data_IF_373271658351
#
_entry.id   IF_373271658351
#
_cell.length_a   1.000
_cell.length_b   1.000
_cell.length_c   1.000
_cell.angle_alpha   90.00
_cell.angle_beta   90.00
_cell.angle_gamma   90.00
#
_symmetry.space_group_name_H-M   'P 1'
#
loop_
_entity.id
_entity.type
_entity.pdbx_description
1 polymer ?
#
# COMPACT_ATOMS: atom_id res chain seq x y z
N UNK A 1 4.61 -2.86 16.74
CA UNK A 1 4.00 -1.96 15.64
C UNK A 1 3.57 -0.90 15.53
N UNK A 2 3.78 -0.33 14.45
CA UNK A 2 4.37 1.50 14.14
C UNK A 2 3.80 1.80 12.84
N UNK A 3 4.05 3.02 12.45
CA UNK A 3 3.83 3.65 11.56
C UNK A 3 4.12 5.05 11.34
N UNK A 4 5.09 5.35 10.45
CA UNK A 4 5.97 6.77 10.33
C UNK A 4 5.23 7.26 8.71
N UNK A 5 5.39 8.60 8.81
CA UNK A 5 5.65 9.75 7.79
C UNK A 5 6.37 10.56 7.87
N UNK A 6 7.39 10.89 7.09
CA UNK A 6 8.86 11.46 6.97
C UNK A 6 9.07 12.40 5.50
N UNK A 7 9.65 13.20 5.59
CA UNK A 7 10.13 14.49 4.72
C UNK A 7 11.61 14.42 4.29
N UNK A 8 11.12 14.28 3.07
CA UNK A 8 13.02 14.46 2.63
C UNK A 8 14.08 13.65 2.38
N UNK A 9 13.63 12.05 2.89
CA UNK A 9 14.20 10.85 2.91
C UNK A 9 14.84 10.81 1.64
N UNK A 10 16.10 10.64 1.57
CA UNK A 10 17.33 10.41 0.21
C UNK A 10 17.35 11.28 -0.66
N UNK A 11 16.58 12.75 -0.66
CA UNK A 11 16.94 13.15 -2.04
C UNK A 11 16.57 14.65 -1.22
N UNK A 12 17.13 15.03 0.00
CA UNK A 12 16.79 16.49 0.90
C UNK A 12 15.58 17.00 1.08
N UNK A 13 15.66 17.79 2.15
CA UNK A 13 14.19 18.43 2.30
C UNK A 13 13.66 19.27 1.19
N UNK A 14 12.78 19.51 1.10
CA UNK A 14 11.68 19.85 -0.08
C UNK A 14 11.40 18.66 -0.55
N UNK A 15 11.56 17.74 -1.36
CA UNK A 15 11.29 16.95 -2.59
C UNK A 15 10.70 15.53 -2.28
N UNK A 16 10.83 15.36 -1.08
CA UNK A 16 9.99 13.53 -1.42
C UNK A 16 9.18 13.91 0.04
N UNK A 17 7.99 13.18 -0.02
CA UNK A 17 7.06 12.71 1.39
C UNK A 17 6.96 11.49 0.89
N UNK A 18 7.22 10.63 2.16
CA UNK A 18 6.69 9.25 2.14
C UNK A 18 6.42 8.57 3.57
N UNK A 19 5.90 7.41 3.21
CA UNK A 19 5.29 6.14 4.49
C UNK A 19 6.00 5.39 4.50
N UNK A 20 6.32 5.10 6.03
CA UNK A 20 6.73 3.85 6.19
C UNK A 20 5.68 2.71 7.28
N UNK A 21 6.02 1.47 7.37
CA UNK A 21 4.90 0.78 8.28
C UNK A 21 5.57 -0.38 8.28
N UNK A 22 5.27 -0.81 9.85
CA UNK A 22 5.86 -1.98 10.51
C UNK A 22 5.03 -2.80 11.44
N UNK A 23 4.75 -3.86 10.89
CA UNK A 23 3.71 -4.90 11.97
C UNK A 23 4.63 -5.78 12.58
N UNK A 24 3.82 -6.64 13.50
CA UNK A 24 4.56 -7.45 14.75
C UNK A 24 3.64 -8.99 14.56
N UNK A 25 4.87 -9.78 13.72
CA UNK A 25 4.04 -11.07 14.10
C UNK A 25 4.17 -11.62 15.39
N UNK A 26 3.41 -11.30 16.27
CA UNK A 26 3.67 -11.96 17.77
C UNK A 26 2.98 -13.41 18.15
N UNK A 27 2.45 -14.34 17.19
CA UNK A 27 1.83 -15.29 16.97
C UNK A 27 0.53 -15.08 17.43
N UNK A 28 -0.32 -14.20 17.80
CA UNK A 28 -1.93 -13.99 18.11
C UNK A 28 -2.66 -13.91 17.58
N UNK A 29 -3.63 -14.59 17.08
CA UNK A 29 -5.28 -14.66 16.03
C UNK A 29 -5.42 -13.30 15.94
N UNK A 30 -5.21 -12.29 17.19
CA UNK A 30 -5.17 -10.46 16.86
C UNK A 30 -4.58 -10.14 16.08
N UNK A 31 -3.21 -10.63 15.84
CA UNK A 31 -2.08 -10.26 14.91
C UNK A 31 -2.39 -10.61 13.76
N UNK A 32 -2.34 -11.97 13.41
CA UNK A 32 -3.11 -13.01 12.15
C UNK A 32 -3.89 -11.32 11.07
N UNK A 33 -5.11 -11.27 12.09
CA UNK A 33 -6.32 -10.40 11.73
C UNK A 33 -5.52 -8.86 10.83
N UNK A 34 -4.52 -8.46 11.95
CA UNK A 34 -3.92 -7.26 11.00
C UNK A 34 -3.51 -7.49 10.27
N UNK A 35 -2.25 -8.70 10.16
CA UNK A 35 -1.55 -9.07 9.27
C UNK A 35 -2.28 -9.28 7.51
N UNK A 36 -3.07 -9.36 7.92
CA UNK A 36 -3.97 -9.93 6.59
C UNK A 36 -4.74 -9.29 5.89
N UNK A 37 -4.86 -7.66 6.50
CA UNK A 37 -5.53 -6.49 6.13
C UNK A 37 -4.43 -5.72 5.89
N UNK A 38 -3.20 -5.63 6.26
CA UNK A 38 -2.29 -4.65 6.63
C UNK A 38 -1.65 -5.11 4.86
N UNK A 39 -0.77 -6.31 5.05
CA UNK A 39 -0.22 -6.79 3.91
C UNK A 39 -0.80 -6.97 2.28
N UNK A 40 -2.06 -6.87 2.45
CA UNK A 40 -2.87 -7.11 1.52
C UNK A 40 -3.29 -5.17 1.01
N UNK A 41 -3.45 -4.31 2.09
CA UNK A 41 -3.75 -3.28 2.01
C UNK A 41 -2.21 -2.05 1.38
N UNK A 42 -0.97 -2.37 1.84
CA UNK A 42 0.23 -1.80 1.62
C UNK A 42 0.39 -1.94 0.47
N UNK A 43 0.47 -2.58 -0.31
CA UNK A 43 1.19 -2.94 -1.45
C UNK A 43 -0.04 -2.72 -2.46
N UNK A 44 -1.13 -2.72 -2.49
CA UNK A 44 -2.33 -2.67 -2.77
C UNK A 44 -2.57 -1.37 -3.35
N UNK A 45 -2.28 -0.40 -2.53
CA UNK A 45 -1.97 1.31 -2.64
C UNK A 45 -1.01 1.42 -3.03
N UNK A 46 0.04 0.55 -4.09
CA UNK A 46 1.01 1.05 -4.77
C UNK A 46 0.43 0.44 -5.79
N UNK A 47 -0.63 -0.53 -6.23
CA UNK A 47 -1.10 -0.77 -7.10
C UNK A 47 -2.38 0.14 -7.77
N UNK A 48 -3.07 0.38 -6.98
CA UNK A 48 -4.08 1.99 -7.21
C UNK A 48 -3.54 2.48 -7.64
N UNK A 49 -2.40 3.30 -6.97
CA UNK A 49 -1.34 4.57 -7.18
C UNK A 49 -1.24 4.44 -8.97
N UNK A 50 -0.62 3.05 -9.62
CA UNK A 50 -0.20 3.26 -10.32
C UNK A 50 -1.67 3.04 -11.52
N UNK A 51 -2.50 1.98 -11.51
CA UNK A 51 -3.61 2.25 -11.48
C UNK A 51 -3.96 3.19 -11.93
N UNK A 52 -4.14 4.27 -11.50
CA UNK A 52 -4.84 5.37 -11.19
C UNK A 52 -3.89 6.55 -11.87
N UNK A 53 -3.01 6.46 -12.46
CA UNK A 53 -2.01 7.15 -13.27
C UNK A 53 -1.80 6.31 -14.75
N UNK A 54 -3.02 5.17 -14.94
CA UNK A 54 -3.07 5.09 -16.55
C UNK A 54 -2.09 3.85 -16.57
N UNK A 55 -1.51 3.21 -15.63
CA UNK A 55 -0.61 2.17 -16.20
C UNK A 55 -1.26 0.70 -16.07
N UNK A 56 -1.25 0.45 -17.53
CA UNK A 56 -2.21 -1.17 -18.08
C UNK A 56 -1.58 -1.61 -17.60
N UNK A 57 -0.49 -2.84 -16.70
CA UNK A 57 -0.23 -3.35 -15.57
C UNK A 57 -0.39 -3.34 -14.65
N UNK A 58 -0.86 -2.14 -14.20
CA UNK A 58 -0.92 -2.19 -13.07
C UNK A 58 -2.64 -2.06 -12.90
N UNK A 59 -3.31 -2.04 -14.04
CA UNK A 59 -4.66 -2.12 -13.98
C UNK A 59 -5.31 -3.73 -13.68
N UNK A 60 -4.42 -4.18 -14.82
CA UNK A 60 -4.36 -6.14 -14.94
C UNK A 60 -3.94 -6.57 -13.21
N UNK A 61 -2.96 -5.59 -12.99
CA UNK A 61 -2.99 -6.56 -11.09
C UNK A 61 -4.31 -6.28 -10.49
N UNK A 62 -4.45 -5.21 -10.89
CA UNK A 62 -5.67 -4.72 -9.77
C UNK A 62 -7.15 -5.48 -9.88
N UNK A 63 -7.28 -5.93 -11.48
CA UNK A 63 -8.33 -7.04 -11.64
C UNK A 63 -8.23 -8.21 -11.30
N UNK A 64 -6.72 -8.85 -11.36
CA UNK A 64 -6.32 -10.47 -11.16
C UNK A 64 -6.14 -10.46 -9.49
N UNK A 65 -6.12 -9.57 -8.54
CA UNK A 65 -6.21 -9.33 -7.50
C UNK A 65 -7.68 -9.50 -6.69
N UNK A 66 -8.62 -8.95 -7.58
CA UNK A 66 -9.94 -8.27 -7.29
C UNK A 66 -9.28 -6.70 -6.36
N UNK A 67 -9.54 -6.20 -6.75
CA UNK A 67 -9.21 -4.95 -5.72
C UNK A 67 -10.20 -4.01 -6.08
N UNK A 68 -10.91 -3.21 -5.30
CA UNK A 68 -12.10 -2.82 -5.13
C UNK A 68 -11.52 -0.86 -5.35
N UNK A 69 -11.88 -0.64 -6.94
CA UNK A 69 -11.19 0.74 -7.25
C UNK A 69 -12.02 1.55 -8.18
N UNK A 70 -12.97 2.37 -7.58
CA UNK A 70 -14.39 2.79 -8.05
C UNK A 70 -14.58 3.43 -9.18
N UNK A 71 -13.24 4.39 -9.01
CA UNK A 71 -12.81 5.12 -9.92
C UNK A 71 -12.40 4.63 -11.30
N UNK A 72 -11.96 3.38 -11.36
CA UNK A 72 -10.63 2.82 -12.58
C UNK A 72 -12.13 1.21 -12.96
N UNK A 73 -12.20 0.59 -12.09
CA UNK A 73 -13.04 -0.46 -12.09
C UNK A 73 -14.49 -0.26 -12.17
N UNK A 74 -14.95 0.00 -11.32
CA UNK A 74 -16.15 0.31 -11.06
C UNK A 74 -16.88 0.82 -12.25
#
# INVERSE_FOLDING_TARGET
TWVSLHHGGGVGMGFSQHSGMVIVCDGTEAAAKRIARVLWNDPATGVMRHADAGYEIAVDCAKEKGLDLPGILG
#
